data_IF_016734642623
#
_entry.id   IF_016734642623
#
_cell.length_a   1.000
_cell.length_b   1.000
_cell.length_c   1.000
_cell.angle_alpha   90.00
_cell.angle_beta   90.00
_cell.angle_gamma   90.00
#
_symmetry.space_group_name_H-M   'P 1'
#
loop_
_entity.id
_entity.type
_entity.pdbx_description
1 polymer ?
#
# COMPACT_ATOMS: atom_id res chain seq x y z
N UNK A 1 2.77 22.87 -4.82
CA UNK A 1 2.25 22.30 -3.41
C UNK A 1 1.99 21.42 -3.30
N UNK A 2 2.70 20.47 -2.32
CA UNK A 2 2.24 18.88 -2.17
C UNK A 2 0.89 19.09 -1.40
N UNK A 3 -0.59 19.04 -2.06
CA UNK A 3 -1.39 19.13 -1.13
C UNK A 3 -2.09 17.42 -0.38
N UNK A 4 -2.06 17.12 0.79
CA UNK A 4 -1.78 16.59 1.61
C UNK A 4 -3.64 15.68 1.42
N UNK A 5 -4.39 16.30 0.76
CA UNK A 5 -5.72 15.64 0.50
C UNK A 5 -5.74 14.15 -0.10
N UNK A 6 -6.09 13.01 0.57
CA UNK A 6 -6.41 12.32 0.21
C UNK A 6 -7.13 12.08 -1.04
N UNK A 7 -8.03 12.40 -1.37
CA UNK A 7 -8.60 12.36 -2.69
C UNK A 7 -7.50 12.68 -3.93
N UNK A 8 -7.00 13.56 -3.63
CA UNK A 8 -5.70 14.14 -4.65
C UNK A 8 -4.71 12.56 -5.05
N UNK A 9 -4.53 12.42 -3.46
CA UNK A 9 -3.36 11.43 -3.38
C UNK A 9 -3.53 9.80 -4.25
N UNK A 10 -4.67 10.15 -4.03
CA UNK A 10 -5.61 9.04 -4.94
C UNK A 10 -5.78 8.98 -6.10
N UNK A 11 -6.31 10.60 -6.79
CA UNK A 11 -6.01 10.66 -8.00
C UNK A 11 -4.73 10.35 -8.32
N UNK A 12 -3.68 11.24 -7.91
CA UNK A 12 -2.15 10.86 -8.68
C UNK A 12 -1.76 9.04 -8.43
N UNK A 13 -2.01 8.53 -7.93
CA UNK A 13 -1.84 7.15 -7.65
C UNK A 13 -2.66 6.50 -9.06
N UNK A 14 -4.21 6.83 -8.86
CA UNK A 14 -4.45 5.93 -10.22
C UNK A 14 -4.29 6.65 -11.44
N UNK A 15 -3.85 7.71 -11.72
CA UNK A 15 -3.01 8.16 -13.29
C UNK A 15 -1.72 7.42 -13.38
N UNK A 16 -0.83 7.33 -12.12
CA UNK A 16 0.33 6.58 -12.36
C UNK A 16 -0.06 4.86 -12.82
N UNK A 17 -0.79 4.37 -12.50
CA UNK A 17 -1.27 3.03 -12.54
C UNK A 17 -1.84 2.57 -13.99
N UNK A 18 -3.06 3.80 -14.34
CA UNK A 18 -3.31 3.72 -15.80
C UNK A 18 -2.68 4.10 -16.65
N UNK A 19 -1.85 4.84 -16.74
CA UNK A 19 -0.52 5.34 -17.41
C UNK A 19 0.66 4.56 -17.27
N UNK A 20 1.28 4.34 -16.79
CA UNK A 20 2.65 4.06 -16.77
C UNK A 20 3.07 2.41 -16.21
N UNK A 21 1.93 2.19 -15.30
CA UNK A 21 2.56 1.10 -15.08
C UNK A 21 1.46 0.18 -15.62
N UNK A 22 0.09 0.41 -16.14
CA UNK A 22 -0.66 -0.02 -17.25
C UNK A 22 0.10 -1.01 -18.15
N UNK A 23 0.55 -0.03 -19.21
CA UNK A 23 1.81 -0.73 -20.25
C UNK A 23 2.68 -0.82 -19.60
N UNK A 24 3.40 -1.44 -18.27
CA UNK A 24 4.44 -1.86 -18.08
C UNK A 24 5.08 -3.18 -18.67
N UNK A 25 6.12 -3.83 -19.42
CA UNK A 25 6.26 -4.97 -20.17
C UNK A 25 7.16 -5.60 -18.79
N UNK A 26 7.29 -5.04 -18.05
CA UNK A 26 8.22 -5.78 -16.87
C UNK A 26 7.00 -6.37 -16.41
N UNK A 27 6.40 -5.69 -15.83
CA UNK A 27 5.46 -6.45 -14.72
C UNK A 27 4.67 -7.08 -15.47
N UNK A 28 4.30 -7.53 -16.75
CA UNK A 28 3.87 -8.29 -17.83
C UNK A 28 4.85 -9.21 -17.95
N UNK A 29 6.10 -9.58 -18.41
CA UNK A 29 7.14 -10.18 -18.58
C UNK A 29 7.06 -11.13 -16.83
N UNK A 30 7.04 -10.19 -15.69
CA UNK A 30 7.16 -11.13 -14.92
C UNK A 30 6.07 -11.88 -14.15
N UNK A 31 4.76 -11.29 -14.68
CA UNK A 31 3.61 -12.05 -14.27
C UNK A 31 3.53 -13.42 -15.35
N UNK A 32 4.08 -13.20 -16.65
CA UNK A 32 3.77 -14.39 -17.41
C UNK A 32 5.43 -15.74 -16.44
N UNK A 33 6.75 -15.00 -16.20
CA UNK A 33 7.19 -15.87 -15.76
C UNK A 33 6.71 -16.69 -14.24
N UNK A 34 6.41 -15.72 -13.68
CA UNK A 34 6.03 -16.01 -11.92
C UNK A 34 4.65 -16.11 -11.55
N UNK A 35 3.75 -15.41 -12.17
CA UNK A 35 2.53 -15.09 -12.11
C UNK A 35 1.54 -16.74 -11.95
N UNK A 36 1.67 -17.59 -13.18
CA UNK A 36 0.99 -18.85 -12.80
C UNK A 36 1.64 -19.66 -11.93
N UNK A 37 3.03 -19.53 -11.19
CA UNK A 37 3.96 -20.46 -9.63
C UNK A 37 3.50 -19.68 -8.71
N UNK A 38 2.51 -18.76 -8.61
CA UNK A 38 1.74 -18.11 -7.51
C UNK A 38 3.05 -17.15 -6.96
N UNK A 39 3.94 -17.21 -7.49
CA UNK A 39 5.13 -15.99 -6.88
C UNK A 39 4.91 -14.80 -7.23
N UNK A 40 3.54 -14.01 -6.72
CA UNK A 40 3.59 -12.43 -6.78
C UNK A 40 4.28 -11.86 -5.56
N UNK A 41 5.11 -12.23 -4.32
CA UNK A 41 5.94 -12.01 -4.14
C UNK A 41 7.46 -11.58 -4.49
N UNK A 42 7.84 -12.15 -5.87
CA UNK A 42 8.54 -11.62 -6.37
C UNK A 42 8.42 -10.07 -7.32
N UNK A 43 6.88 -10.97 -7.86
CA UNK A 43 6.27 -9.33 -8.64
C UNK A 43 6.30 -7.96 -7.85
N UNK A 44 5.85 -8.26 -7.07
CA UNK A 44 5.31 -7.15 -5.37
C UNK A 44 7.15 -6.59 -5.27
N UNK A 45 8.22 -7.59 -4.77
CA UNK A 45 9.32 -6.87 -4.65
C UNK A 45 10.24 -6.02 -5.67
N UNK A 46 9.94 -6.61 -6.83
CA UNK A 46 10.45 -6.06 -7.86
C UNK A 46 9.42 -4.22 -8.40
N UNK A 47 8.49 -4.34 -7.68
CA UNK A 47 7.91 -3.38 -8.05
C UNK A 47 7.79 -2.08 -6.89
N UNK A 48 7.88 -2.51 -5.48
CA UNK A 48 7.88 -1.73 -4.54
C UNK A 48 9.58 -1.19 -4.14
N UNK A 49 10.58 -2.30 -4.45
CA UNK A 49 11.99 -1.91 -3.72
C UNK A 49 12.58 -1.17 -5.49
N UNK A 50 12.84 -1.93 -6.36
CA UNK A 50 13.30 -1.91 -7.25
C UNK A 50 12.96 -0.80 -8.71
N UNK A 51 12.06 -0.76 -9.09
CA UNK A 51 11.22 0.10 -9.84
C UNK A 51 11.03 1.48 -9.17
N UNK A 52 11.51 2.46 -10.01
CA UNK A 52 11.21 3.63 -9.40
C UNK A 52 9.94 4.33 -9.46
N UNK A 53 8.95 4.21 -10.70
CA UNK A 53 7.74 4.35 -10.00
C UNK A 53 6.85 3.51 -9.32
N UNK A 54 7.12 2.43 -8.70
CA UNK A 54 6.32 1.74 -7.93
C UNK A 54 6.90 2.25 -6.33
N UNK A 55 8.31 2.79 -6.28
CA UNK A 55 8.60 3.24 -5.25
C UNK A 55 7.88 4.68 -4.97
N UNK A 56 7.76 5.71 -6.11
CA UNK A 56 6.91 6.41 -6.16
C UNK A 56 5.54 6.51 -5.66
N UNK A 57 4.63 5.36 -5.96
CA UNK A 57 3.73 4.52 -5.43
C UNK A 57 3.65 4.02 -4.24
N UNK A 58 4.26 3.73 -3.41
CA UNK A 58 4.77 3.56 -2.08
C UNK A 58 4.62 4.80 -1.54
N UNK A 59 5.52 5.80 -1.73
CA UNK A 59 5.41 6.99 -1.27
C UNK A 59 4.21 7.87 -1.04
N UNK A 60 3.51 7.55 -2.00
CA UNK A 60 2.28 8.08 -2.48
C UNK A 60 1.30 7.39 -1.15
N UNK A 61 1.32 5.93 -1.03
CA UNK A 61 0.32 5.45 -0.23
C UNK A 61 0.74 5.28 1.08
N UNK A 62 1.69 5.74 1.23
CA UNK A 62 1.98 6.72 2.58
C UNK A 62 1.08 7.62 3.40
N UNK A 63 0.95 8.73 2.71
CA UNK A 63 -0.42 9.27 2.50
C UNK A 63 -1.51 9.27 2.70
N UNK A 64 -1.90 8.40 2.57
CA UNK A 64 -3.52 7.17 2.75
C UNK A 64 -3.31 6.54 3.96
N UNK A 65 -2.61 6.26 4.56
CA UNK A 65 -2.49 5.23 5.87
C UNK A 65 -2.54 6.41 6.89
N UNK A 66 -3.85 6.70 7.37
CA UNK A 66 -4.28 7.14 8.53
C UNK A 66 -3.67 6.53 9.99
N UNK A 67 -2.59 7.13 10.56
CA UNK A 67 -1.87 6.35 11.77
C UNK A 67 -3.01 6.21 12.71
N UNK A 68 -3.31 5.16 12.08
CA UNK A 68 -3.86 4.03 13.34
C UNK A 68 -3.49 2.75 13.19
N UNK A 69 -2.11 2.71 13.46
CA UNK A 69 -1.40 1.76 14.28
C UNK A 69 -1.34 1.98 16.17
N UNK A 70 -2.50 1.69 16.54
CA UNK A 70 -2.02 1.32 17.88
C UNK A 70 -0.79 0.82 17.62
N UNK A 71 0.31 1.60 19.25
CA UNK A 71 1.86 1.14 19.12
C UNK A 71 1.79 -0.54 19.31
N UNK A 72 2.63 -0.85 18.09
CA UNK A 72 2.56 -2.61 18.01
C UNK A 72 3.85 -3.13 18.80
N UNK A 73 4.28 -2.11 19.72
CA UNK A 73 5.11 -2.79 20.64
C UNK A 73 4.22 -3.18 21.97
N UNK A 74 2.89 -2.96 22.17
CA UNK A 74 2.08 -3.48 23.13
C UNK A 74 1.99 -5.07 22.87
N UNK A 75 2.17 -5.69 24.66
CA UNK A 75 1.74 -7.15 24.60
C UNK A 75 0.95 -7.70 23.80
N UNK A 76 0.12 -9.00 23.63
CA UNK A 76 -0.73 -9.47 22.57
C UNK A 76 -2.10 -9.45 23.25
N UNK A 77 -1.90 -9.18 24.61
CA UNK A 77 -3.11 -9.23 25.97
C UNK A 77 -3.83 -7.79 25.66
N UNK A 78 -2.76 -6.94 25.61
CA UNK A 78 -3.13 -5.43 26.05
C UNK A 78 -3.44 -4.55 24.78
N UNK A 79 -3.82 -5.62 23.14
CA UNK A 79 -4.23 -5.08 21.97
C UNK A 79 -5.42 -5.90 21.88
N UNK A 80 -6.13 -6.53 22.82
CA UNK A 80 -7.47 -7.08 22.53
C UNK A 80 -8.33 -5.93 23.81
N UNK A 81 -7.81 -5.52 24.62
CA UNK A 81 -8.31 -4.30 25.52
C UNK A 81 -8.74 -3.23 24.73
N UNK A 82 -7.97 -2.63 23.72
CA UNK A 82 -8.13 -1.83 23.21
C UNK A 82 -8.94 -1.99 21.94
N UNK A 83 -9.55 -3.16 21.54
CA UNK A 83 -10.38 -3.58 20.52
C UNK A 83 -12.06 -3.80 21.15
N UNK A 84 -12.36 -3.05 22.87
CA UNK A 84 -13.40 -3.75 23.11
C UNK A 84 -13.57 -2.42 23.42
N UNK A 85 -12.79 -1.62 23.90
CA UNK A 85 -13.08 -0.10 24.57
C UNK A 85 -13.77 0.84 23.40
N UNK A 86 -13.22 0.43 21.97
CA UNK A 86 -13.72 0.93 20.94
C UNK A 86 -15.14 1.55 20.64
N UNK A 87 -16.09 0.20 20.63
CA UNK A 87 -17.25 -0.12 20.69
C UNK A 87 -18.07 0.59 21.72
N UNK A 88 -17.54 0.70 23.08
CA UNK A 88 -17.90 2.15 24.09
C UNK A 88 -18.25 3.49 23.65
N UNK A 89 -17.45 3.84 22.98
CA UNK A 89 -17.14 5.35 22.54
C UNK A 89 -17.82 5.62 21.69
N UNK A 90 -18.84 4.69 21.09
CA UNK A 90 -19.74 4.96 20.22
C UNK A 90 -21.09 5.13 20.15
N UNK A 91 -21.67 5.21 21.23
CA UNK A 91 -22.59 6.03 21.94
C UNK A 91 -22.66 7.39 22.61
#
# INVERSE_FOLDING_TARGET
MIVRDRKNVLAQISAIEDGTCAACETRQRMQEAYGRRGHYAKISYHCNQVCPIGRQLQELGKYLVRNKKAPTTAPRQQRREWMLNEDEVAQ
#
